data_IF_486225753358
#
_entry.id   IF_486225753358
#
_cell.length_a   1.000
_cell.length_b   1.000
_cell.length_c   1.000
_cell.angle_alpha   90.00
_cell.angle_beta   90.00
_cell.angle_gamma   90.00
#
_symmetry.space_group_name_H-M   'P 1'
#
loop_
_entity.id
_entity.type
_entity.pdbx_description
1 polymer ?
#
# COMPACT_ATOMS: atom_id res chain seq x y z
N UNK A 1 110.67 -74.40 -23.53
CA UNK A 1 110.37 -73.66 -24.67
C UNK A 1 108.87 -73.13 -24.52
N UNK A 2 108.81 -71.53 -24.71
CA UNK A 2 107.98 -70.80 -25.56
C UNK A 2 106.84 -71.30 -26.06
N UNK A 3 105.64 -70.36 -25.29
CA UNK A 3 104.77 -69.00 -26.68
C UNK A 3 104.12 -68.81 -25.81
N UNK A 4 104.51 -67.49 -25.62
CA UNK A 4 103.54 -66.16 -25.57
C UNK A 4 102.12 -65.98 -25.89
N UNK A 5 101.12 -65.49 -25.25
CA UNK A 5 100.27 -64.97 -25.35
C UNK A 5 99.60 -64.53 -26.77
N UNK A 6 98.03 -64.21 -26.97
CA UNK A 6 97.43 -62.66 -27.09
C UNK A 6 95.82 -62.43 -26.33
N UNK A 7 95.93 -61.86 -25.29
CA UNK A 7 95.03 -60.31 -25.58
C UNK A 7 93.64 -60.66 -25.34
N UNK A 8 92.77 -60.44 -24.22
CA UNK A 8 91.48 -60.22 -24.37
C UNK A 8 91.69 -58.80 -24.82
N UNK A 9 90.44 -58.25 -25.03
CA UNK A 9 90.17 -56.55 -24.91
C UNK A 9 88.97 -56.60 -23.77
N UNK A 10 89.77 -55.60 -23.45
CA UNK A 10 88.94 -54.77 -22.18
C UNK A 10 88.08 -54.15 -22.06
N UNK A 11 86.81 -53.76 -21.83
CA UNK A 11 85.91 -53.31 -21.91
C UNK A 11 86.07 -52.06 -21.44
N UNK A 12 85.68 -51.09 -22.86
CA UNK A 12 86.14 -49.69 -22.39
C UNK A 12 84.86 -48.89 -21.44
N UNK A 13 85.26 -48.55 -20.28
CA UNK A 13 83.86 -47.50 -19.52
C UNK A 13 83.66 -46.29 -20.25
N UNK A 14 83.21 -46.40 -21.37
CA UNK A 14 82.34 -45.23 -22.09
C UNK A 14 81.13 -44.93 -21.08
N UNK A 15 80.60 -44.10 -21.04
CA UNK A 15 79.42 -43.30 -20.30
C UNK A 15 79.58 -43.25 -18.71
N UNK A 16 80.44 -43.42 -17.97
CA UNK A 16 79.95 -42.85 -16.29
C UNK A 16 79.81 -41.07 -16.33
N UNK A 17 80.42 -40.22 -17.00
CA UNK A 17 80.93 -38.94 -17.11
C UNK A 17 79.24 -38.39 -17.34
N UNK A 18 78.31 -38.89 -18.19
CA UNK A 18 76.99 -37.80 -19.23
C UNK A 18 75.92 -37.98 -18.30
N UNK A 19 75.98 -39.19 -17.03
CA UNK A 19 74.76 -39.36 -16.72
C UNK A 19 73.93 -38.37 -15.45
N UNK A 20 75.30 -37.87 -14.91
CA UNK A 20 75.09 -37.12 -13.84
C UNK A 20 74.41 -35.23 -14.17
N UNK A 21 75.01 -34.79 -15.20
CA UNK A 21 74.22 -33.79 -16.20
C UNK A 21 73.15 -34.18 -16.84
N UNK A 22 72.89 -35.42 -17.17
CA UNK A 22 71.60 -35.67 -17.77
C UNK A 22 70.22 -35.81 -16.67
N UNK A 23 70.67 -36.46 -15.38
CA UNK A 23 69.91 -36.14 -14.42
C UNK A 23 69.01 -34.80 -13.69
N UNK A 24 70.30 -34.04 -13.96
CA UNK A 24 70.05 -32.57 -13.51
C UNK A 24 69.45 -32.39 -14.31
N UNK A 25 69.54 -32.32 -15.72
CA UNK A 25 69.24 -31.10 -17.08
C UNK A 25 67.13 -32.33 -16.88
N UNK A 26 66.95 -33.45 -16.33
CA UNK A 26 65.54 -34.16 -16.30
C UNK A 26 65.01 -33.37 -14.78
N UNK A 27 66.28 -33.37 -14.21
CA UNK A 27 65.97 -33.43 -12.66
C UNK A 27 64.67 -31.57 -13.11
N UNK A 28 65.66 -30.72 -13.21
CA UNK A 28 65.02 -29.45 -13.68
C UNK A 28 64.15 -29.15 -14.59
N UNK A 29 63.94 -29.79 -15.58
CA UNK A 29 62.55 -29.72 -16.74
C UNK A 29 61.84 -30.53 -15.87
N UNK A 30 61.31 -31.42 -15.26
CA UNK A 30 60.31 -32.25 -14.46
C UNK A 30 60.19 -30.95 -13.35
N UNK A 31 60.98 -30.42 -12.71
CA UNK A 31 60.86 -29.26 -11.77
C UNK A 31 59.88 -27.89 -12.27
N UNK A 32 60.55 -27.73 -13.60
CA UNK A 32 59.81 -27.02 -13.97
C UNK A 32 58.49 -27.02 -14.60
N UNK A 33 58.23 -28.21 -15.24
CA UNK A 33 57.00 -28.96 -15.61
C UNK A 33 56.28 -28.68 -13.82
N UNK A 34 56.23 -29.33 -13.12
CA UNK A 34 55.43 -29.36 -12.31
C UNK A 34 55.39 -28.39 -11.42
N UNK A 35 56.16 -27.19 -11.24
CA UNK A 35 55.79 -25.99 -10.93
C UNK A 35 54.71 -25.32 -11.40
N UNK A 36 55.06 -25.35 -13.22
CA UNK A 36 54.09 -24.71 -14.05
C UNK A 36 52.14 -25.34 -14.14
N UNK A 37 52.06 -26.67 -13.31
CA UNK A 37 51.52 -27.29 -13.06
C UNK A 37 50.36 -27.18 -12.17
N UNK A 38 51.62 -27.10 -10.64
CA UNK A 38 50.73 -26.41 -9.54
C UNK A 38 50.26 -24.84 -9.54
N UNK A 39 51.28 -24.02 -10.15
CA UNK A 39 50.97 -22.63 -10.82
C UNK A 39 49.44 -22.47 -11.87
N UNK A 40 49.15 -23.08 -12.75
CA UNK A 40 48.05 -23.22 -13.19
C UNK A 40 46.46 -24.31 -12.48
N UNK A 41 47.00 -24.99 -11.45
CA UNK A 41 45.80 -25.74 -10.52
C UNK A 41 45.76 -24.52 -9.65
N UNK A 42 46.54 -23.86 -8.62
CA UNK A 42 46.40 -23.17 -8.01
C UNK A 42 45.37 -22.07 -8.62
N UNK A 43 45.75 -21.07 -9.71
CA UNK A 43 45.29 -20.22 -10.46
C UNK A 43 43.76 -21.05 -10.62
N UNK A 44 43.34 -21.83 -11.45
CA UNK A 44 42.21 -22.70 -11.75
C UNK A 44 41.10 -22.73 -10.36
N UNK A 45 41.96 -22.97 -9.28
CA UNK A 45 40.66 -23.30 -7.99
C UNK A 45 40.51 -21.63 -7.49
N UNK A 46 41.66 -20.48 -7.59
CA UNK A 46 40.94 -19.48 -7.27
C UNK A 46 40.12 -19.08 -7.97
N UNK A 47 40.39 -19.32 -9.64
CA UNK A 47 38.74 -18.77 -10.49
C UNK A 47 37.71 -19.57 -10.39
N UNK A 48 37.86 -20.58 -10.15
CA UNK A 48 36.72 -21.30 -9.70
C UNK A 48 35.96 -20.66 -8.41
N UNK A 49 36.47 -20.30 -7.16
CA UNK A 49 36.37 -19.68 -5.93
C UNK A 49 35.46 -18.47 -5.98
N UNK A 50 35.86 -17.87 -7.62
CA UNK A 50 35.77 -16.30 -7.37
C UNK A 50 34.25 -16.62 -7.84
N UNK A 51 34.29 -17.16 -9.38
CA UNK A 51 33.31 -17.95 -10.49
C UNK A 51 31.88 -18.42 -9.30
N UNK A 52 32.21 -18.94 -8.42
CA UNK A 52 31.20 -19.77 -7.33
C UNK A 52 30.68 -18.65 -6.37
N UNK A 53 31.36 -17.95 -6.07
CA UNK A 53 30.97 -16.53 -5.07
C UNK A 53 29.99 -15.91 -5.52
N UNK A 54 30.97 -15.35 -7.04
CA UNK A 54 29.99 -14.78 -7.89
C UNK A 54 28.79 -15.33 -8.32
N UNK A 55 28.60 -16.36 -8.61
CA UNK A 55 27.11 -17.10 -9.37
C UNK A 55 26.37 -16.98 -8.03
N UNK A 56 26.68 -17.51 -6.45
CA UNK A 56 26.48 -17.62 -4.68
C UNK A 56 25.48 -15.83 -5.16
N UNK A 57 26.28 -14.98 -5.38
CA UNK A 57 25.56 -13.38 -4.92
C UNK A 57 25.03 -13.40 -6.28
N UNK A 58 24.73 -13.00 -7.18
CA UNK A 58 23.78 -13.73 -8.07
C UNK A 58 22.95 -14.02 -8.15
N UNK A 59 22.66 -15.72 -7.52
CA UNK A 59 21.30 -16.26 -6.86
C UNK A 59 20.80 -15.75 -5.92
N UNK A 60 21.09 -15.12 -4.75
CA UNK A 60 21.06 -14.88 -3.99
C UNK A 60 20.76 -13.20 -4.13
N UNK A 61 20.98 -12.26 -5.29
CA UNK A 61 20.11 -11.22 -5.73
C UNK A 61 18.87 -11.67 -6.63
N UNK A 62 18.61 -12.59 -7.13
CA UNK A 62 17.82 -12.83 -8.13
C UNK A 62 16.45 -13.79 -6.75
N UNK A 63 16.74 -14.09 -6.01
CA UNK A 63 15.93 -14.70 -4.82
C UNK A 63 15.33 -13.58 -3.90
N UNK A 64 16.29 -12.44 -3.76
CA UNK A 64 15.64 -11.02 -3.20
C UNK A 64 14.88 -10.22 -3.90
N UNK A 65 15.19 -10.20 -5.29
CA UNK A 65 14.12 -10.08 -6.19
C UNK A 65 12.92 -10.72 -6.49
N UNK A 66 13.19 -11.70 -6.38
CA UNK A 66 11.70 -12.12 -6.53
C UNK A 66 10.83 -12.63 -5.91
N UNK A 67 11.56 -12.60 -4.30
CA UNK A 67 10.41 -12.31 -3.16
C UNK A 67 9.70 -11.07 -3.31
N UNK A 68 10.51 -9.79 -3.45
CA UNK A 68 10.11 -8.51 -3.65
C UNK A 68 9.05 -8.26 -4.51
N UNK A 69 9.32 -9.47 -5.95
CA UNK A 69 8.29 -9.14 -6.49
C UNK A 69 6.96 -10.14 -6.59
N UNK A 70 6.66 -10.95 -5.24
CA UNK A 70 5.94 -11.85 -5.05
C UNK A 70 5.37 -10.54 -4.02
N UNK A 71 6.07 -9.86 -2.84
CA UNK A 71 5.31 -8.84 -2.01
C UNK A 71 4.80 -7.84 -2.88
N UNK A 72 5.16 -7.21 -3.72
CA UNK A 72 4.09 -6.59 -4.48
C UNK A 72 2.91 -7.25 -4.75
N UNK A 73 3.13 -8.70 -5.68
CA UNK A 73 1.83 -9.13 -6.20
C UNK A 73 0.73 -9.43 -5.26
N UNK A 74 0.98 -9.68 -3.77
CA UNK A 74 0.25 -9.66 -2.63
C UNK A 74 0.19 -7.98 -1.76
N UNK A 75 0.09 -7.41 -2.72
CA UNK A 75 -0.09 -5.44 -1.93
C UNK A 75 0.75 -5.41 -1.35
N UNK A 76 2.01 -5.64 -1.05
CA UNK A 76 3.20 -4.96 -0.17
C UNK A 76 3.17 -3.46 -0.61
N UNK A 77 2.34 -2.69 0.31
CA UNK A 77 3.01 -0.97 0.62
C UNK A 77 4.18 -0.32 0.53
N UNK A 78 5.03 -1.36 0.57
CA UNK A 78 6.67 -1.10 0.88
C UNK A 78 6.75 0.15 -0.04
N UNK A 79 6.42 -0.24 -1.62
CA UNK A 79 7.54 0.01 -2.97
C UNK A 79 6.43 1.13 -3.35
N UNK A 80 5.28 1.72 -2.43
CA UNK A 80 4.43 2.18 -3.50
C UNK A 80 3.64 3.46 -2.71
N UNK A 81 4.62 3.71 -1.20
CA UNK A 81 4.28 4.54 -0.84
C UNK A 81 5.12 5.95 -1.25
N UNK A 82 5.09 7.44 -0.49
CA UNK A 82 5.82 8.65 -1.19
C UNK A 82 7.25 8.39 -0.96
N UNK A 83 7.40 7.17 0.00
CA UNK A 83 8.99 6.28 0.17
C UNK A 83 9.74 6.03 -1.05
N UNK A 84 8.93 5.32 -2.02
CA UNK A 84 9.45 4.97 -3.13
C UNK A 84 9.73 6.50 -4.07
N UNK A 85 9.68 7.65 -3.86
CA UNK A 85 9.51 8.40 -4.65
C UNK A 85 10.75 9.21 -4.41
N UNK A 86 12.16 9.64 -5.52
CA UNK A 86 13.40 9.95 -5.58
C UNK A 86 14.20 8.72 -5.93
N UNK A 87 15.14 9.03 -5.18
CA UNK A 87 15.95 7.88 -4.77
C UNK A 87 15.64 6.27 -4.46
N UNK A 88 14.51 6.40 -4.29
CA UNK A 88 13.64 4.92 -3.63
C UNK A 88 13.80 4.38 -2.45
N UNK A 89 13.29 3.08 -2.15
CA UNK A 89 13.58 2.80 -0.71
C UNK A 89 14.17 1.48 -0.80
N UNK A 90 15.20 0.96 0.19
CA UNK A 90 15.84 -0.43 0.36
C UNK A 90 15.05 -1.10 1.15
N UNK A 91 14.48 -2.09 1.07
CA UNK A 91 13.74 -3.19 1.82
C UNK A 91 14.90 -4.39 1.59
N UNK A 92 15.32 -4.39 3.49
CA UNK A 92 16.05 -5.61 3.53
C UNK A 92 15.36 -6.81 3.51
N UNK A 93 16.23 -7.70 2.68
CA UNK A 93 15.75 -9.09 2.58
C UNK A 93 16.17 -10.10 4.51
N UNK A 94 15.60 -10.34 5.05
CA UNK A 94 15.40 -10.65 6.12
C UNK A 94 16.70 -11.78 6.67
N UNK A 95 16.81 -12.52 5.55
CA UNK A 95 17.92 -13.35 5.88
C UNK A 95 19.05 -13.71 4.93
N UNK A 96 19.98 -14.27 5.13
CA UNK A 96 21.55 -14.14 4.10
C UNK A 96 21.32 -15.35 3.42
N UNK A 97 21.15 -14.95 1.71
CA UNK A 97 20.88 -15.96 1.15
C UNK A 97 22.37 -16.52 0.53
N UNK A 98 22.64 -17.55 0.74
CA UNK A 98 24.14 -18.14 0.66
C UNK A 98 25.57 -17.05 1.15
N UNK A 99 24.97 -16.97 2.38
CA UNK A 99 26.39 -15.96 3.19
C UNK A 99 26.42 -14.23 2.10
N UNK A 100 25.60 -14.18 1.48
CA UNK A 100 25.63 -12.46 0.93
C UNK A 100 23.87 -12.10 1.71
N UNK A 101 24.68 -10.39 2.34
CA UNK A 101 23.65 -10.15 2.33
C UNK A 101 22.72 -9.42 1.31
N UNK A 102 21.38 -9.56 1.17
CA UNK A 102 20.72 -9.19 0.35
C UNK A 102 19.47 -7.59 0.87
N UNK A 103 20.00 -6.50 0.25
CA UNK A 103 18.87 -5.61 -0.36
C UNK A 103 18.23 -5.11 -1.31
N UNK A 104 16.51 -4.51 -1.78
CA UNK A 104 16.55 -4.51 -2.78
C UNK A 104 15.75 -2.93 -2.61
N UNK A 105 16.55 -2.47 -3.92
CA UNK A 105 15.56 -0.88 -3.46
C UNK A 105 14.70 -0.69 -4.26
N UNK A 106 13.31 0.00 -4.31
CA UNK A 106 12.80 -0.13 -4.64
C UNK A 106 12.28 1.44 -5.34
N UNK A 107 11.91 2.08 -6.50
CA UNK A 107 11.96 3.34 -6.98
C UNK A 107 10.84 3.73 -7.59
N UNK A 108 10.09 4.72 -8.23
CA UNK A 108 9.23 4.86 -8.65
C UNK A 108 9.92 5.46 -9.72
N UNK A 109 9.55 5.26 -10.89
CA UNK A 109 10.17 5.71 -12.13
C UNK A 109 9.67 6.53 -13.13
N UNK A 110 8.32 6.16 -13.43
CA UNK A 110 7.05 6.62 -13.97
C UNK A 110 5.82 6.48 -13.30
N UNK A 111 4.83 7.70 -13.62
CA UNK A 111 3.69 7.48 -13.07
C UNK A 111 3.73 7.96 -11.66
N UNK A 112 2.64 9.19 -11.03
CA UNK A 112 2.68 9.53 -9.36
C UNK A 112 1.69 8.31 -9.47
N UNK A 113 1.82 7.40 -8.13
CA UNK A 113 1.01 7.34 -7.26
C UNK A 113 0.89 7.99 -6.18
N UNK A 114 -0.49 8.66 -6.94
CA UNK A 114 -1.02 9.52 -5.97
C UNK A 114 -1.21 9.52 -4.36
N UNK A 115 -0.31 10.87 -3.69
CA UNK A 115 0.13 10.77 -2.25
C UNK A 115 -1.49 10.65 -1.81
N UNK A 116 -1.52 9.43 -0.21
CA UNK A 116 -1.95 9.31 0.48
C UNK A 116 -3.53 8.06 -0.28
N UNK A 117 -3.56 8.06 -1.29
CA UNK A 117 -4.22 6.78 -2.09
C UNK A 117 -4.56 6.09 -2.34
N UNK A 118 -3.26 4.63 -1.34
CA UNK A 118 -2.58 3.69 -1.35
C UNK A 118 -3.31 3.21 -0.20
N UNK A 119 -4.20 4.05 0.82
CA UNK A 119 -4.04 3.88 2.11
C UNK A 119 -5.77 3.47 1.99
N UNK A 120 -5.99 2.15 2.40
CA UNK A 120 -7.44 2.09 3.15
C UNK A 120 -7.76 2.79 4.37
N UNK A 121 -6.86 3.06 5.21
CA UNK A 121 -6.97 4.09 6.00
C UNK A 121 -6.09 4.95 6.62
N UNK A 122 -6.31 6.11 6.40
CA UNK A 122 -4.90 6.88 7.15
C UNK A 122 -5.36 8.06 8.59
N UNK A 123 -5.23 7.45 9.90
CA UNK A 123 -5.29 7.99 10.94
C UNK A 123 -4.70 8.81 11.25
N UNK A 124 -4.87 10.15 11.39
CA UNK A 124 -4.19 11.51 11.74
C UNK A 124 -4.36 11.73 13.05
N UNK A 125 -4.73 11.08 13.71
CA UNK A 125 -4.99 12.04 15.23
C UNK A 125 -5.12 13.21 15.82
N UNK A 126 -5.56 14.13 14.59
CA UNK A 126 -5.60 15.93 15.12
C UNK A 126 -6.65 16.24 15.76
N UNK A 127 -6.44 16.96 16.15
CA UNK A 127 -7.53 17.55 17.53
C UNK A 127 -7.42 16.16 18.63
N UNK A 128 -6.52 15.54 18.78
CA UNK A 128 -7.14 14.68 19.77
C UNK A 128 -6.87 15.21 21.01
N UNK A 129 -7.06 14.33 22.23
CA UNK A 129 -6.36 15.22 23.82
C UNK A 129 -5.19 13.96 23.63
N UNK A 130 -4.54 15.09 24.69
CA UNK A 130 -2.83 14.46 24.99
C UNK A 130 -3.16 13.51 26.22
N UNK A 131 -4.17 12.93 26.45
CA UNK A 131 -4.51 11.83 27.50
C UNK A 131 -4.27 10.99 26.96
N UNK A 132 -3.89 10.07 26.01
CA UNK A 132 -3.43 8.90 25.57
C UNK A 132 -4.78 8.48 25.31
N UNK A 133 -5.89 9.06 25.00
CA UNK A 133 -7.59 8.33 24.11
C UNK A 133 -7.29 7.67 22.81
N UNK A 134 -7.68 6.50 22.41
CA UNK A 134 -7.34 5.61 21.11
C UNK A 134 -7.97 6.80 20.18
N UNK A 135 -7.04 6.50 19.38
CA UNK A 135 -8.15 7.62 17.67
C UNK A 135 -8.13 6.44 16.94
N UNK A 136 -7.82 5.53 17.03
CA UNK A 136 -7.92 3.92 16.36
C UNK A 136 -8.78 2.59 17.41
N UNK A 137 -9.81 2.51 17.17
CA UNK A 137 -10.29 1.57 17.98
C UNK A 137 -11.78 0.77 17.56
N UNK A 138 -11.26 -1.01 17.76
CA UNK A 138 -12.63 -1.27 17.96
C UNK A 138 -12.94 -2.06 18.85
N UNK A 139 -14.27 -1.93 19.35
CA UNK A 139 -14.74 -1.80 21.13
C UNK A 139 -15.69 -2.63 20.92
N UNK A 140 -16.50 -2.72 20.53
CA UNK A 140 -17.56 -4.00 20.36
C UNK A 140 -17.36 -5.32 19.50
N UNK A 141 -18.12 -6.81 19.48
CA UNK A 141 -17.68 -8.07 19.33
C UNK A 141 -17.87 -7.95 17.43
N UNK A 142 -17.53 -9.26 16.97
CA UNK A 142 -16.98 -9.62 15.60
C UNK A 142 -15.42 -9.55 15.47
N UNK A 143 -14.88 -9.87 14.27
CA UNK A 143 -13.83 -9.91 13.60
C UNK A 143 -13.19 -8.79 12.40
N UNK A 144 -13.38 -7.14 12.71
CA UNK A 144 -12.85 -6.51 11.75
C UNK A 144 -11.80 -6.90 10.78
N UNK A 145 -12.75 -6.51 9.69
CA UNK A 145 -11.03 -6.54 8.41
C UNK A 145 -11.15 -5.31 7.95
N UNK A 146 -9.96 -5.10 7.42
CA UNK A 146 -9.52 -3.77 6.81
C UNK A 146 -8.61 -4.06 5.49
N UNK A 147 -9.41 -3.75 3.96
CA UNK A 147 -8.56 -4.41 2.69
C UNK A 147 -7.76 -3.51 2.64
N UNK A 148 -6.77 -3.52 2.83
CA UNK A 148 -4.95 -3.12 2.44
C UNK A 148 -4.21 -2.29 3.49
N UNK A 149 -3.49 -1.22 3.14
CA UNK A 149 -2.66 -0.86 4.16
C UNK A 149 -3.36 0.27 5.29
N UNK A 150 -2.74 0.14 6.18
CA UNK A 150 -3.44 1.12 7.12
C UNK A 150 -2.32 2.26 7.88
N UNK A 151 -2.42 3.81 7.79
CA UNK A 151 -1.78 4.83 8.45
C UNK A 151 -2.37 4.60 9.90
N UNK A 152 -1.72 5.00 10.66
CA UNK A 152 -1.70 5.73 12.29
C UNK A 152 -0.98 6.95 12.37
N UNK A 153 -0.80 7.92 13.09
CA UNK A 153 -0.11 8.68 13.45
C UNK A 153 0.46 8.55 14.49
N UNK A 154 -0.22 8.05 15.74
CA UNK A 154 0.22 7.41 16.52
C UNK A 154 -0.21 5.56 17.07
N UNK A 155 1.04 5.25 17.34
CA UNK A 155 0.49 3.35 17.40
C UNK A 155 0.33 2.96 18.41
N UNK A 156 0.52 4.00 19.91
CA UNK A 156 -0.10 3.42 20.96
C UNK A 156 -1.56 4.32 21.29
N UNK A 157 -1.78 4.98 20.70
CA UNK A 157 -2.96 5.28 20.52
C UNK A 157 -4.04 3.86 19.49
N UNK A 158 -3.39 3.16 19.14
CA UNK A 158 -4.31 1.92 18.45
C UNK A 158 -4.92 1.07 19.76
N UNK A 159 -5.90 0.39 19.88
CA UNK A 159 -6.62 -0.17 20.64
C UNK A 159 -8.04 -0.98 20.19
N UNK A 160 -7.68 -2.40 19.97
CA UNK A 160 -8.81 -3.12 19.36
C UNK A 160 -9.51 -4.28 20.88
N UNK A 161 -10.34 -3.81 21.39
CA UNK A 161 -10.92 -5.19 21.99
C UNK A 161 -11.32 -6.24 21.58
N UNK A 162 -11.52 -6.17 20.14
CA UNK A 162 -11.68 -7.73 19.26
C UNK A 162 -9.96 -8.21 18.37
N UNK A 163 -10.34 -9.28 17.91
CA UNK A 163 -9.41 -9.88 16.96
C UNK A 163 -9.92 -8.58 15.94
N UNK A 164 -8.87 -7.94 15.50
CA UNK A 164 -8.95 -7.16 14.07
C UNK A 164 -8.17 -7.42 12.89
N UNK A 165 -8.32 -7.46 11.43
CA UNK A 165 -7.53 -8.49 10.78
C UNK A 165 -7.14 -7.25 9.81
N UNK A 166 -5.95 -7.02 9.40
CA UNK A 166 -6.18 -5.88 8.30
C UNK A 166 -5.25 -7.23 7.29
N UNK A 167 -5.93 -6.98 5.87
CA UNK A 167 -6.13 -8.17 4.43
C UNK A 167 -5.23 -7.47 3.73
N UNK A 168 -4.80 -8.22 2.87
CA UNK A 168 -3.81 -7.50 2.02
C UNK A 168 -2.90 -6.16 2.34
N UNK A 169 -2.66 -5.83 3.37
CA UNK A 169 -1.96 -4.31 3.97
C UNK A 169 -1.08 -4.56 5.08
N UNK A 170 -0.27 -3.78 5.56
CA UNK A 170 0.52 -3.47 6.45
C UNK A 170 -0.12 -2.16 7.31
N UNK A 171 0.20 -2.17 8.53
CA UNK A 171 -0.19 -1.20 9.39
C UNK A 171 1.50 0.00 9.50
N UNK A 172 0.99 1.18 9.30
CA UNK A 172 2.13 1.91 9.10
C UNK A 172 1.72 3.41 10.05
N UNK A 173 2.92 3.36 11.06
CA UNK A 173 2.68 4.96 12.18
C UNK A 173 3.98 5.66 11.59
N UNK A 174 4.01 7.02 12.67
CA UNK A 174 4.94 8.32 12.22
C UNK A 174 5.86 7.94 13.48
N UNK A 175 6.98 7.55 13.24
CA UNK A 175 8.01 7.91 14.74
C UNK A 175 9.26 8.43 14.29
N UNK A 176 9.75 9.43 14.63
CA UNK A 176 10.71 9.88 14.08
C UNK A 176 12.39 9.45 14.88
N UNK A 177 12.12 8.31 15.86
CA UNK A 177 13.36 7.41 15.81
C UNK A 177 13.37 6.48 15.04
N UNK A 178 12.33 6.47 13.79
CA UNK A 178 12.74 5.40 12.63
C UNK A 178 13.40 6.44 11.33
N UNK A 179 13.96 7.46 11.70
CA UNK A 179 14.55 8.25 11.04
C UNK A 179 16.05 7.98 11.14
N UNK A 180 16.75 6.62 11.09
CA UNK A 180 17.91 6.07 11.30
C UNK A 180 18.45 6.24 9.90
N UNK A 181 18.87 7.13 9.30
CA UNK A 181 19.76 6.99 8.25
C UNK A 181 21.10 5.75 8.48
N UNK A 182 21.51 5.09 7.38
CA UNK A 182 23.11 4.86 7.20
C UNK A 182 23.38 6.59 6.68
N UNK A 183 24.78 6.52 6.98
CA UNK A 183 25.62 7.76 6.70
C UNK A 183 25.42 7.95 5.03
N UNK A 184 24.39 8.62 4.12
CA UNK A 184 25.06 9.36 3.01
C UNK A 184 23.59 9.08 1.85
N UNK A 185 22.08 8.75 2.65
CA UNK A 185 21.44 9.45 1.79
C UNK A 185 20.13 9.92 2.35
N UNK A 186 19.10 11.01 1.84
CA UNK A 186 18.38 11.92 2.85
C UNK A 186 17.03 11.24 1.53
N UNK A 187 16.57 9.75 1.65
CA UNK A 187 15.62 9.36 1.73
C UNK A 187 14.76 9.08 2.86
N UNK A 188 13.23 9.39 2.42
CA UNK A 188 12.16 8.88 3.50
C UNK A 188 12.63 7.38 4.05
N UNK A 189 12.62 7.38 5.30
CA UNK A 189 13.11 6.25 5.78
C UNK A 189 11.55 5.34 6.59
N UNK A 190 12.09 4.05 6.36
CA UNK A 190 10.98 3.18 7.08
C UNK A 190 12.05 2.31 7.86
N UNK A 191 11.22 1.78 8.52
CA UNK A 191 11.88 0.33 9.28
C UNK A 191 10.64 -0.16 10.04
N UNK A 192 10.30 -2.05 9.56
CA UNK A 192 9.61 -3.06 10.14
C UNK A 192 9.83 -2.59 11.75
N UNK A 193 8.83 -2.56 12.39
CA UNK A 193 8.77 -2.72 13.84
C UNK A 193 8.84 -3.63 14.57
N UNK A 194 9.31 -4.17 15.51
CA UNK A 194 9.02 -4.98 16.54
C UNK A 194 7.70 -4.51 17.24
N UNK A 195 6.75 -3.50 17.38
CA UNK A 195 5.64 -3.04 18.28
C UNK A 195 4.77 -3.94 17.73
N UNK A 196 4.07 -4.65 18.91
CA UNK A 196 3.19 -5.62 18.94
C UNK A 196 1.94 -4.26 19.62
N UNK A 197 0.71 -5.04 18.93
CA UNK A 197 -0.36 -3.96 18.83
C UNK A 197 -1.50 -5.29 19.30
N UNK A 198 -2.09 -5.61 20.59
CA UNK A 198 -3.21 -6.56 20.97
C UNK A 198 -4.04 -6.85 20.24
N UNK A 199 -4.42 -8.03 19.83
CA UNK A 199 -5.47 -8.36 18.91
C UNK A 199 -5.18 -7.86 17.47
N UNK A 200 -4.25 -7.42 17.43
CA UNK A 200 -3.77 -6.97 15.63
C UNK A 200 -3.64 -8.24 14.67
N UNK A 201 -3.89 -8.76 14.04
CA UNK A 201 -3.22 -9.58 12.70
C UNK A 201 -3.34 -9.30 12.16
N UNK A 202 -2.85 -10.03 10.49
CA UNK A 202 -2.63 -9.42 8.90
C UNK A 202 -2.87 -10.81 8.78
N UNK A 203 -3.35 -10.60 7.06
CA UNK A 203 -3.40 -11.85 6.30
C UNK A 203 -3.05 -11.10 5.40
N UNK A 204 -1.77 -11.87 4.56
CA UNK A 204 -0.77 -13.14 4.87
C UNK A 204 -0.26 -12.92 5.86
N UNK A 205 -0.18 -13.49 6.65
CA UNK A 205 1.17 -13.41 8.34
C UNK A 205 2.11 -12.89 8.10
N UNK A 206 2.77 -12.64 6.38
CA UNK A 206 3.94 -12.00 6.23
C UNK A 206 3.71 -10.91 6.51
N UNK A 207 3.13 -10.24 6.09
CA UNK A 207 2.42 -8.54 6.75
C UNK A 207 2.65 -8.03 7.86
N UNK A 208 2.93 -6.67 8.25
CA UNK A 208 3.18 -6.06 9.54
C UNK A 208 3.49 -4.74 10.28
N UNK A 209 4.30 -4.58 11.08
CA UNK A 209 3.92 -2.94 11.21
C UNK A 209 5.11 -2.51 11.25
N UNK A 210 5.25 -1.20 9.84
CA UNK A 210 6.22 -0.22 10.06
C UNK A 210 6.18 1.07 10.60
N UNK A 211 7.30 1.55 10.85
CA UNK A 211 7.46 2.87 11.27
C UNK A 211 7.78 3.67 10.08
N UNK A 212 7.39 4.91 10.12
CA UNK A 212 8.65 6.07 9.35
C UNK A 212 8.48 6.89 10.11
N UNK A 213 9.79 7.85 9.43
CA UNK A 213 9.74 9.11 9.54
C UNK A 213 9.17 10.23 9.50
N UNK A 214 8.07 10.25 8.76
CA UNK A 214 6.95 11.07 8.32
C UNK A 214 6.07 11.50 8.72
N UNK A 215 5.53 12.59 8.81
CA UNK A 215 3.76 13.08 9.82
C UNK A 215 2.72 12.51 8.43
N UNK A 216 1.59 12.73 8.85
CA UNK A 216 1.09 11.88 8.15
C UNK A 216 0.72 13.06 6.85
N UNK A 217 0.78 14.27 6.72
CA UNK A 217 0.60 15.26 5.69
C UNK A 217 1.66 14.92 4.54
N UNK A 218 3.10 14.72 4.69
CA UNK A 218 3.92 14.12 3.70
C UNK A 218 3.91 12.96 3.42
N UNK A 219 3.25 12.17 3.90
CA UNK A 219 2.46 11.02 3.41
C UNK A 219 1.07 11.06 2.20
N UNK A 220 0.23 11.76 3.16
CA UNK A 220 -0.79 11.88 2.64
C UNK A 220 -0.90 13.02 1.24
N UNK A 221 0.03 13.50 1.35
CA UNK A 221 0.53 15.09 0.51
C UNK A 221 -0.69 15.78 0.54
N UNK A 222 -0.67 16.68 -0.56
CA UNK A 222 -1.54 17.93 -0.67
C UNK A 222 -3.64 17.49 -0.50
N UNK A 223 -3.70 18.26 -0.26
CA UNK A 223 -5.31 18.50 0.60
C UNK A 223 -6.09 18.15 -0.91
N UNK A 224 -6.76 17.31 -1.23
CA UNK A 224 -7.54 16.96 -2.62
C UNK A 224 -8.11 18.59 -3.29
N UNK A 225 -7.86 19.00 -4.24
CA UNK A 225 -8.86 20.13 -4.52
C UNK A 225 -10.12 20.23 -4.44
N UNK A 226 -10.85 21.44 -4.20
CA UNK A 226 -12.28 21.67 -3.75
C UNK A 226 -12.66 21.59 -5.20
N UNK A 227 -13.76 21.26 -5.75
CA UNK A 227 -14.13 21.52 -7.07
C UNK A 227 -15.70 22.66 -6.40
N UNK A 228 -15.85 23.63 -6.75
CA UNK A 228 -17.24 24.73 -6.83
C UNK A 228 -18.32 23.61 -7.25
N UNK A 229 -19.48 23.89 -6.42
CA UNK A 229 -20.70 24.00 -6.76
C UNK A 229 -21.20 24.49 -8.32
N UNK A 230 -22.06 24.16 -9.20
CA UNK A 230 -22.28 25.17 -10.13
C UNK A 230 -23.04 26.40 -9.35
N UNK A 231 -22.25 27.33 -10.03
CA UNK A 231 -22.26 29.15 -9.47
C UNK A 231 -23.53 29.79 -8.63
N UNK A 232 -24.78 29.07 -9.36
CA UNK A 232 -26.13 29.70 -8.99
C UNK A 232 -27.30 29.46 -8.58
N UNK A 233 -26.92 27.89 -7.47
CA UNK A 233 -28.02 26.98 -6.37
C UNK A 233 -27.23 27.21 -5.65
N UNK A 234 -28.04 27.82 -4.45
CA UNK A 234 -27.94 27.92 -3.03
C UNK A 234 -29.65 27.47 -2.91
N UNK A 235 -29.20 26.17 -2.03
CA UNK A 235 -30.64 25.10 -1.35
C UNK A 235 -31.38 25.10 -2.72
N UNK A 236 -31.01 24.38 -3.66
CA UNK A 236 -32.25 23.95 -4.88
C UNK A 236 -33.25 23.36 -4.15
N UNK A 237 -34.52 23.64 -5.08
CA UNK A 237 -35.57 22.83 -4.62
C UNK A 237 -35.68 21.63 -4.72
N UNK A 238 -36.26 20.43 -3.79
CA UNK A 238 -36.38 19.28 -4.56
C UNK A 238 -37.44 19.01 -5.00
N UNK A 239 -37.44 17.53 -6.31
CA UNK A 239 -38.63 17.36 -6.79
C UNK A 239 -39.24 15.94 -6.46
N UNK A 240 -40.45 15.72 -6.58
CA UNK A 240 -40.84 14.63 -5.96
C UNK A 240 -41.41 13.46 -7.69
N UNK A 241 -40.05 12.44 -7.87
CA UNK A 241 -40.61 11.38 -8.60
C UNK A 241 -41.18 10.25 -7.93
N UNK A 242 -42.23 10.07 -7.96
CA UNK A 242 -43.18 8.81 -7.32
C UNK A 242 -43.10 9.14 -5.08
N UNK A 243 -42.45 8.12 -5.24
CA UNK A 243 -41.96 8.55 -3.66
C UNK A 243 -40.80 8.84 -3.12
N UNK A 244 -40.05 9.23 -4.53
CA UNK A 244 -38.46 9.28 -4.50
C UNK A 244 -38.55 11.25 -4.29
N UNK A 245 -37.46 11.72 -3.48
CA UNK A 245 -37.00 12.88 -3.10
C UNK A 245 -36.07 13.51 -3.92
N UNK A 246 -35.69 14.22 -4.95
CA UNK A 246 -34.62 14.21 -5.78
C UNK A 246 -34.24 15.57 -5.59
N UNK A 247 -32.90 15.66 -5.57
CA UNK A 247 -32.01 16.91 -5.36
C UNK A 247 -31.21 16.86 -6.23
N UNK A 248 -30.85 18.65 -6.44
CA UNK A 248 -29.77 18.36 -7.38
C UNK A 248 -28.25 19.01 -7.02
N UNK A 249 -27.25 19.39 -7.51
CA UNK A 249 -26.13 19.36 -7.32
C UNK A 249 -26.06 20.68 -6.73
N UNK A 250 -25.56 21.69 -6.01
CA UNK A 250 -25.34 23.14 -5.37
C UNK A 250 -24.84 23.00 -3.89
N UNK A 251 -24.81 23.93 -3.36
CA UNK A 251 -24.90 24.96 -2.21
C UNK A 251 -25.83 24.53 -1.16
N UNK A 252 -25.89 24.13 0.05
CA UNK A 252 -26.87 23.93 0.55
C UNK A 252 -26.63 24.59 2.28
N UNK A 253 -27.13 25.87 2.35
CA UNK A 253 -26.72 26.40 3.96
C UNK A 253 -27.99 25.97 5.07
N UNK A 254 -28.80 25.36 4.61
CA UNK A 254 -29.91 24.86 5.33
C UNK A 254 -29.94 23.44 5.00
N UNK A 255 -30.10 22.91 6.44
CA UNK A 255 -30.71 21.07 6.19
C UNK A 255 -31.83 20.64 4.90
N UNK A 256 -31.10 19.86 3.94
CA UNK A 256 -32.27 19.68 3.06
C UNK A 256 -33.48 18.92 3.80
N UNK A 257 -34.55 18.94 3.38
CA UNK A 257 -36.40 18.68 3.68
C UNK A 257 -36.40 17.11 3.28
N UNK A 258 -35.34 16.19 3.90
CA UNK A 258 -35.76 14.59 3.77
C UNK A 258 -36.99 14.05 3.07
N UNK A 259 -36.88 13.35 3.11
CA UNK A 259 -38.32 12.11 3.01
C UNK A 259 -37.51 10.91 2.90
N UNK A 260 -38.43 9.65 3.27
CA UNK A 260 -38.04 8.28 3.30
C UNK A 260 -37.24 8.21 2.67
N UNK A 261 -37.50 8.28 1.19
CA UNK A 261 -36.39 8.07 0.19
C UNK A 261 -36.02 9.33 -0.53
N UNK A 262 -34.61 9.19 -1.07
CA UNK A 262 -33.99 10.60 -0.81
C UNK A 262 -32.93 10.14 -2.54
N UNK A 263 -32.74 11.31 -3.59
CA UNK A 263 -31.79 10.78 -4.24
C UNK A 263 -31.02 12.12 -4.45
N UNK A 264 -29.81 12.77 -3.90
CA UNK A 264 -28.74 13.26 -4.73
C UNK A 264 -28.17 13.11 -6.03
N UNK A 265 -28.82 13.95 -7.11
CA UNK A 265 -28.39 13.51 -8.77
C UNK A 265 -27.02 13.34 -9.09
N UNK A 266 -25.72 13.09 -9.56
CA UNK A 266 -24.74 13.25 -9.95
C UNK A 266 -24.10 14.77 -10.34
N UNK A 267 -22.86 15.10 -9.34
CA UNK A 267 -22.66 16.59 -9.39
C UNK A 267 -22.19 16.97 -7.93
N UNK A 268 -21.87 17.64 -7.98
CA UNK A 268 -21.40 18.56 -6.77
C UNK A 268 -22.03 19.02 -5.78
N UNK A 269 -21.90 18.70 -4.40
CA UNK A 269 -23.08 19.41 -3.35
C UNK A 269 -21.70 20.01 -2.31
N UNK A 270 -22.25 21.53 -2.13
CA UNK A 270 -21.50 21.70 -0.92
C UNK A 270 -22.50 21.90 0.77
N UNK A 271 -22.13 21.48 1.43
CA UNK A 271 -23.61 21.17 2.34
C UNK A 271 -22.31 22.35 3.73
N UNK A 272 -22.77 23.26 3.68
CA UNK A 272 -22.04 24.31 4.50
C UNK A 272 -22.86 24.80 5.71
N UNK A 273 -22.19 24.38 6.80
CA UNK A 273 -22.57 24.50 8.17
C UNK A 273 -24.06 24.68 8.54
N UNK A 274 -24.45 23.22 7.70
CA UNK A 274 -26.34 23.15 7.65
C UNK A 274 -26.78 22.26 9.48
N UNK A 275 -26.10 22.00 10.34
CA UNK A 275 -26.08 21.00 11.36
C UNK A 275 -25.70 19.82 11.30
N UNK A 276 -26.62 19.04 11.97
CA UNK A 276 -26.84 18.08 12.61
C UNK A 276 -28.01 17.46 11.76
N UNK A 277 -27.71 16.32 10.93
CA UNK A 277 -28.42 15.83 9.90
C UNK A 277 -28.58 14.67 10.30
N UNK A 278 -29.89 14.45 10.89
CA UNK A 278 -29.94 12.61 11.32
C UNK A 278 -31.19 11.94 10.32
N UNK A 279 -30.71 10.66 9.85
CA UNK A 279 -31.49 9.83 9.32
C UNK A 279 -31.94 8.81 10.29
N UNK A 280 -33.26 8.76 10.38
CA UNK A 280 -33.93 7.53 11.11
C UNK A 280 -35.34 7.47 9.99
N UNK A 281 -35.28 6.16 9.41
CA UNK A 281 -35.83 5.83 8.71
C UNK A 281 -36.45 6.30 7.00
N UNK A 282 -34.83 6.60 6.83
CA UNK A 282 -34.29 7.76 6.00
C UNK A 282 -33.46 7.51 5.11
N UNK A 283 -33.50 6.60 3.78
CA UNK A 283 -32.53 6.49 3.05
C UNK A 283 -31.79 8.14 2.14
N UNK A 284 -30.31 8.14 2.00
CA UNK A 284 -29.99 9.12 1.09
C UNK A 284 -28.73 8.48 0.00
N UNK A 285 -28.71 8.39 -1.18
CA UNK A 285 -28.11 7.95 -2.07
C UNK A 285 -27.68 9.50 -3.33
N UNK A 286 -26.33 9.19 -3.13
CA UNK A 286 -26.29 10.60 -3.85
C UNK A 286 -25.10 9.83 -5.03
N UNK A 287 -25.67 10.48 -6.15
CA UNK A 287 -24.91 9.99 -7.71
C UNK A 287 -25.43 8.81 -7.95
N UNK A 288 -25.20 8.49 -9.31
CA UNK A 288 -25.09 6.96 -9.53
C UNK A 288 -23.03 7.11 -10.74
N UNK A 289 -22.70 5.95 -10.06
CA UNK A 289 -21.79 5.31 -10.69
C UNK A 289 -22.31 3.73 -11.51
N UNK A 290 -22.07 3.49 -12.86
CA UNK A 290 -21.66 2.41 -13.54
C UNK A 290 -20.49 1.05 -12.93
N UNK A 291 -20.67 1.05 -11.38
CA UNK A 291 -19.34 0.38 -10.82
C UNK A 291 -20.03 -0.95 -10.21
N UNK A 292 -19.44 -1.79 -10.53
CA UNK A 292 -19.48 -3.34 -9.93
C UNK A 292 -19.92 -3.47 -8.23
N UNK A 293 -21.07 -4.15 -8.17
CA UNK A 293 -21.59 -3.65 -6.50
C UNK A 293 -22.13 -2.28 -5.98
N UNK A 294 -22.51 -1.56 -7.07
CA UNK A 294 -22.82 0.10 -6.64
C UNK A 294 -24.61 -0.24 -7.25
N UNK A 295 -25.39 0.12 -6.56
CA UNK A 295 -25.02 1.25 -5.16
C UNK A 295 -25.53 -0.46 -4.01
N UNK A 296 -24.67 0.15 -2.99
CA UNK A 296 -24.72 -1.19 -1.79
C UNK A 296 -26.26 -0.66 -0.89
N UNK A 297 -26.34 0.27 -0.84
CA UNK A 297 -27.58 0.50 -0.44
C UNK A 297 -28.53 0.53 -1.09
N UNK A 298 -29.78 0.21 -0.62
CA UNK A 298 -31.12 -0.27 -1.32
C UNK A 298 -31.70 0.86 -1.48
N UNK A 299 -32.03 1.58 -2.31
CA UNK A 299 -32.87 2.22 -2.36
C UNK A 299 -34.40 2.43 -3.78
N UNK A 300 -35.06 1.50 -3.43
CA UNK A 300 -35.97 1.27 -4.90
C UNK A 300 -36.83 1.85 -5.55
N UNK A 301 -37.38 2.55 -4.72
CA UNK A 301 -37.62 4.32 -5.02
C UNK A 301 -37.40 5.39 -5.61
N UNK A 302 -35.81 5.38 -5.55
CA UNK A 302 -35.26 6.23 -6.46
C UNK A 302 -34.51 5.63 -7.54
N UNK A 303 -34.69 4.20 -7.66
CA UNK A 303 -34.00 3.73 -9.13
C UNK A 303 -34.44 3.94 -10.02
N UNK A 304 -35.71 4.76 -10.82
CA UNK A 304 -36.38 5.46 -11.97
C UNK A 304 -35.32 6.64 -12.36
N UNK A 305 -35.07 7.56 -11.53
CA UNK A 305 -34.24 8.68 -11.67
C UNK A 305 -33.08 8.03 -11.43
N UNK A 306 -32.39 7.36 -10.40
CA UNK A 306 -30.96 7.35 -10.34
C UNK A 306 -30.71 6.11 -11.70
N UNK A 307 -31.39 5.43 -12.43
CA UNK A 307 -30.82 4.93 -13.43
C UNK A 307 -31.05 5.35 -15.04
N UNK A 308 -31.68 6.58 -14.92
CA UNK A 308 -32.32 7.72 -16.06
C UNK A 308 -33.04 7.52 -16.93
N UNK A 309 -34.12 6.15 -15.99
CA UNK A 309 -35.30 5.87 -16.48
C UNK A 309 -36.25 7.02 -16.81
N UNK A 310 -36.36 7.76 -15.82
CA UNK A 310 -37.44 8.69 -15.36
C UNK A 310 -36.80 10.18 -15.38
N UNK A 311 -36.48 11.11 -15.58
CA UNK A 311 -36.38 12.45 -15.64
C UNK A 311 -36.51 13.02 -14.29
N UNK A 312 -35.58 13.60 -13.59
CA UNK A 312 -36.39 14.58 -12.69
C UNK A 312 -35.64 16.11 -13.32
N UNK A 313 -36.59 17.10 -12.88
CA UNK A 313 -36.11 18.36 -13.01
C UNK A 313 -36.19 18.58 -14.92
N UNK A 314 -36.73 17.55 -15.56
CA UNK A 314 -36.60 17.45 -17.07
C UNK A 314 -35.29 17.12 -17.24
N UNK A 315 -34.27 16.40 -16.43
CA UNK A 315 -33.01 16.04 -16.88
C UNK A 315 -32.76 14.55 -16.07
N UNK A 316 -32.13 13.67 -17.23
CA UNK A 316 -31.39 12.52 -16.82
C UNK A 316 -30.46 12.61 -16.23
N UNK A 317 -30.24 11.50 -15.17
CA UNK A 317 -29.08 11.66 -14.34
C UNK A 317 -27.42 11.35 -15.57
N UNK A 318 -26.24 12.44 -15.12
CA UNK A 318 -24.95 11.97 -16.03
C UNK A 318 -24.52 10.95 -15.16
N UNK A 319 -24.52 10.01 -14.57
CA UNK A 319 -24.15 8.59 -14.28
C UNK A 319 -22.64 8.75 -14.17
N UNK A 320 -21.73 10.46 -13.14
CA UNK A 320 -20.64 10.62 -13.08
C UNK A 320 -20.31 10.29 -11.57
N UNK A 321 -21.79 10.27 -10.82
CA UNK A 321 -21.40 10.18 -9.60
C UNK A 321 -21.54 11.63 -8.48
N UNK A 322 -21.17 11.67 -7.33
CA UNK A 322 -21.19 12.91 -6.04
C UNK A 322 -20.46 13.16 -5.65
N UNK A 323 -19.53 14.32 -5.73
CA UNK A 323 -19.07 14.85 -4.34
C UNK A 323 -19.56 15.73 -3.51
N UNK A 324 -19.40 15.03 -2.20
CA UNK A 324 -20.19 15.81 -0.71
C UNK A 324 -19.03 16.89 -0.30
N UNK A 325 -18.66 18.01 -0.76
CA UNK A 325 -18.52 18.90 0.20
C UNK A 325 -18.72 19.18 1.60
N UNK A 326 -18.30 19.49 2.61
CA UNK A 326 -18.58 19.91 3.95
C UNK A 326 -17.88 20.61 4.51
N UNK A 327 -18.40 21.70 5.61
CA UNK A 327 -17.94 22.84 6.07
C UNK A 327 -19.20 23.28 7.18
N UNK A 328 -17.92 23.94 8.66
CA UNK A 328 -18.66 24.76 9.43
C UNK A 328 -18.66 23.05 10.38
N UNK A 329 -20.14 22.88 11.36
CA UNK A 329 -20.66 21.99 12.15
C UNK A 329 -21.39 20.78 11.35
N UNK A 330 -21.72 20.61 10.25
CA UNK A 330 -22.31 20.00 8.92
C UNK A 330 -21.64 18.47 9.72
N UNK A 331 -22.71 17.72 10.00
CA UNK A 331 -22.52 16.25 10.15
C UNK A 331 -23.58 15.42 9.95
N UNK A 332 -23.45 14.20 9.86
CA UNK A 332 -24.54 12.54 9.60
C UNK A 332 -24.27 11.66 10.91
N UNK A 333 -26.22 11.77 11.08
CA UNK A 333 -26.11 10.52 12.31
C UNK A 333 -27.13 9.54 11.57
N UNK A 334 -26.81 8.07 11.40
CA UNK A 334 -27.25 7.21 10.89
C UNK A 334 -28.03 6.60 12.01
N UNK A 335 -29.55 6.74 12.43
CA UNK A 335 -30.29 5.91 13.25
C UNK A 335 -30.57 4.35 12.18
N UNK A 336 -32.10 3.76 13.31
CA UNK A 336 -32.50 2.73 12.74
C UNK A 336 -33.61 2.73 11.63
N UNK A 337 -32.64 2.09 10.30
CA UNK A 337 -33.30 1.55 8.77
C UNK A 337 -33.28 3.03 8.20
N UNK A 338 -32.10 3.40 8.05
CA UNK A 338 -31.38 4.29 7.78
C UNK A 338 -30.30 4.16 6.54
N UNK A 339 -30.27 4.64 5.55
CA UNK A 339 -28.94 4.31 4.87
C UNK A 339 -28.26 5.89 4.27
N UNK A 340 -27.08 5.89 4.61
CA UNK A 340 -26.27 7.02 3.27
C UNK A 340 -24.97 6.54 2.70
N UNK A 341 -25.76 6.54 1.28
CA UNK A 341 -24.71 6.52 0.06
C UNK A 341 -23.91 7.52 -0.62
N UNK A 342 -22.68 7.79 -0.91
CA UNK A 342 -22.38 8.68 -1.61
C UNK A 342 -21.49 7.76 -2.50
N UNK A 343 -21.59 7.78 -4.15
CA UNK A 343 -20.99 7.38 -5.49
C UNK A 343 -19.98 8.63 -5.96
N UNK A 344 -18.56 8.15 -5.41
CA UNK A 344 -17.60 9.39 -5.38
C UNK A 344 -17.60 9.59 -6.88
N UNK A 345 -17.38 11.25 -7.17
CA UNK A 345 -17.22 11.87 -8.65
C UNK A 345 -15.46 12.14 -8.76
N UNK A 346 -14.71 11.41 -9.74
CA UNK A 346 -13.64 11.81 -10.45
C UNK A 346 -13.11 13.20 -10.80
N UNK A 347 -12.46 13.96 -10.06
CA UNK A 347 -12.14 14.66 -10.26
C UNK A 347 -11.70 15.01 -11.70
N UNK A 348 -11.46 16.05 -12.42
CA UNK A 348 -11.32 16.10 -13.62
C UNK A 348 -9.39 16.34 -13.63
N UNK A 349 -8.94 16.17 -14.26
CA UNK A 349 -7.70 16.31 -14.14
C UNK A 349 -6.66 14.98 -13.12
N UNK A 350 -7.63 14.18 -12.29
CA UNK A 350 -7.01 13.34 -11.75
C UNK A 350 -7.61 12.24 -11.65
N UNK A 351 -6.95 10.64 -11.60
CA UNK A 351 -7.25 9.31 -11.15
C UNK A 351 -8.11 9.57 -9.54
N UNK A 352 -8.71 10.55 -9.14
CA UNK A 352 -8.78 10.32 -7.82
C UNK A 352 -10.62 10.55 -8.37
N UNK A 353 -10.84 9.72 -7.07
CA UNK A 353 -12.84 9.77 -7.01
C UNK A 353 -12.42 10.34 -5.25
N UNK A 354 -13.75 11.53 -5.30
CA UNK A 354 -13.63 11.85 -3.69
C UNK A 354 -14.89 11.93 -3.79
N UNK A 355 -15.26 11.22 -2.38
CA UNK A 355 -16.84 10.75 -2.19
C UNK A 355 -17.31 11.86 -0.92
N UNK A 356 -16.05 12.60 -0.14
CA UNK A 356 -16.83 13.30 0.91
C UNK A 356 -15.02 13.60 1.15
N UNK A 357 -15.66 15.09 1.11
CA UNK A 357 -14.34 16.18 1.97
C UNK A 357 -14.85 16.91 2.49
N UNK A 358 -14.04 17.42 3.85
CA UNK A 358 -14.34 18.75 4.91
C UNK A 358 -13.39 19.50 4.50
N UNK A 359 -14.39 20.70 4.35
CA UNK A 359 -13.53 22.16 3.76
C UNK A 359 -13.18 22.95 5.75
N UNK A 360 -12.19 23.11 5.72
CA UNK A 360 -11.81 23.61 7.22
C UNK A 360 -11.87 22.73 7.86
N UNK A 361 -11.76 23.20 9.12
CA UNK A 361 -11.67 22.45 10.25
C UNK A 361 -12.52 21.29 10.71
N UNK A 362 -13.86 21.48 10.18
CA UNK A 362 -14.88 20.57 10.01
C UNK A 362 -15.89 20.90 11.35
N UNK A 363 -16.30 19.49 12.00
CA UNK A 363 -17.06 19.31 12.85
C UNK A 363 -16.13 19.03 14.17
N UNK A 364 -15.32 18.76 13.88
CA UNK A 364 -13.57 18.28 14.75
C UNK A 364 -13.67 17.10 15.21
N UNK A 365 -12.81 16.51 16.33
CA UNK A 365 -12.69 15.06 16.82
C UNK A 365 -14.02 15.05 17.54
N UNK A 366 -14.41 15.74 18.41
CA UNK A 366 -15.39 15.54 19.47
C UNK A 366 -16.38 15.16 19.06
N UNK A 367 -16.90 16.25 17.72
CA UNK A 367 -18.37 15.35 17.12
C UNK A 367 -17.82 15.26 15.46
N UNK A 368 -18.55 13.57 15.83
CA UNK A 368 -18.03 12.75 14.54
C UNK A 368 -18.68 13.52 13.54
N UNK A 369 -18.19 13.49 12.42
CA UNK A 369 -18.61 13.71 10.44
C UNK A 369 -19.39 12.88 10.47
N UNK A 370 -19.36 11.92 10.31
CA UNK A 370 -20.06 10.36 10.21
C UNK A 370 -20.23 9.84 11.42
N UNK A 371 -21.61 9.40 12.06
CA UNK A 371 -22.01 8.60 13.05
C UNK A 371 -23.25 7.77 13.37
N UNK A 372 -23.02 6.46 13.72
CA UNK A 372 -23.91 5.68 13.66
C UNK A 372 -24.42 5.57 15.39
N UNK A 373 -26.05 5.48 15.71
CA UNK A 373 -26.13 5.13 16.78
C UNK A 373 -26.52 3.82 17.17
N UNK A 374 -27.03 3.36 18.42
CA UNK A 374 -27.87 1.65 18.62
C UNK A 374 -29.08 1.45 17.46
N UNK A 375 -29.04 0.61 17.08
CA UNK A 375 -30.35 0.02 16.54
C UNK A 375 -29.54 -1.04 15.47
N UNK A 376 -31.16 -1.51 14.78
CA UNK A 376 -30.63 -2.18 13.34
C UNK A 376 -30.43 -1.42 12.17
N UNK A 377 -30.49 -2.05 11.28
CA UNK A 377 -30.50 -1.88 9.53
C UNK A 377 -29.95 -0.61 9.15
N UNK A 378 -28.60 -0.17 9.68
CA UNK A 378 -27.91 1.19 9.43
C UNK A 378 -26.46 1.24 8.82
N UNK A 379 -26.54 1.62 7.41
CA UNK A 379 -25.58 1.70 6.16
C UNK A 379 -25.02 3.09 5.74
N UNK A 380 -24.03 2.77 5.55
CA UNK A 380 -23.01 3.80 5.39
C UNK A 380 -21.94 3.53 4.25
N UNK A 381 -22.03 3.95 3.38
CA UNK A 381 -21.29 3.98 2.22
C UNK A 381 -20.63 4.90 1.25
N UNK A 382 -19.35 5.23 0.99
CA UNK A 382 -18.66 6.26 0.92
C UNK A 382 -17.50 5.34 -0.20
N UNK A 383 -17.99 5.82 -1.09
CA UNK A 383 -16.97 5.36 -2.70
C UNK A 383 -16.33 6.45 -3.07
N UNK A 384 -14.83 6.09 -3.03
CA UNK A 384 -14.12 7.69 -3.71
C UNK A 384 -13.31 7.78 -2.44
N UNK A 385 -12.49 8.58 -1.89
CA UNK A 385 -11.72 9.03 -1.32
C UNK A 385 -12.23 9.95 -0.23
N UNK A 386 -12.74 9.36 1.01
CA UNK A 386 -12.88 10.53 2.12
C UNK A 386 -11.91 11.33 3.13
N UNK A 387 -12.07 12.53 2.56
CA UNK A 387 -11.19 13.29 3.14
C UNK A 387 -11.58 14.53 4.19
N UNK A 388 -11.11 13.97 5.50
CA UNK A 388 -11.72 14.55 6.79
C UNK A 388 -10.83 14.47 7.69
N UNK A 389 -9.10 15.51 7.58
CA UNK A 389 -8.18 14.76 9.00
C UNK A 389 -8.59 15.43 9.69
N UNK A 390 -9.42 16.04 9.99
CA UNK A 390 -9.47 16.75 11.58
C UNK A 390 -11.06 16.49 12.18
N UNK A 391 -11.70 15.23 11.84
CA UNK A 391 -12.71 14.86 12.32
C UNK A 391 -12.88 13.75 12.34
N UNK A 392 -13.90 13.24 13.15
CA UNK A 392 -13.44 11.44 13.46
C UNK A 392 -15.01 10.78 12.95
N UNK A 393 -14.84 9.78 12.98
CA UNK A 393 -15.53 8.50 12.25
C UNK A 393 -16.36 7.81 13.71
N UNK A 394 -17.65 7.70 13.99
CA UNK A 394 -17.76 6.79 14.92
C UNK A 394 -19.02 5.83 14.30
N UNK A 395 -18.27 4.33 14.22
CA UNK A 395 -19.38 3.20 14.39
C UNK A 395 -20.02 2.49 15.38
N UNK A 396 -21.38 2.71 15.98
CA UNK A 396 -21.34 2.16 17.22
C UNK A 396 -22.02 0.20 17.18
N UNK A 397 -22.75 0.17 16.14
CA UNK A 397 -22.92 -1.40 15.95
C UNK A 397 -22.98 -1.25 14.73
N UNK A 398 -22.48 -2.22 13.71
CA UNK A 398 -22.72 -2.26 12.52
C UNK A 398 -23.37 -3.52 12.41
N UNK A 399 -24.29 -3.61 11.82
CA UNK A 399 -25.60 -4.81 12.02
C UNK A 399 -25.03 -5.84 10.83
N UNK A 400 -24.84 -7.33 11.37
CA UNK A 400 -24.39 -8.41 10.52
C UNK A 400 -24.74 -8.84 9.09
N UNK A 401 -25.88 -8.47 8.58
CA UNK A 401 -26.65 -7.81 7.25
C UNK A 401 -25.87 -6.94 6.04
N UNK A 402 -25.43 -6.29 7.02
CA UNK A 402 -25.39 -4.72 6.44
C UNK A 402 -23.67 -4.49 6.43
N UNK A 403 -22.83 -3.39 4.80
CA UNK A 403 -21.70 -3.00 4.82
C UNK A 403 -22.06 -1.61 5.48
N UNK A 404 -20.79 -1.30 6.78
CA UNK A 404 -20.16 -0.25 6.54
C UNK A 404 -19.29 0.17 5.46
N UNK A 405 -19.28 1.13 4.65
CA UNK A 405 -17.96 0.56 3.61
C UNK A 405 -17.45 2.15 3.12
N UNK A 406 -15.99 1.89 3.43
CA UNK A 406 -15.15 3.26 2.85
C UNK A 406 -14.33 2.55 1.62
N UNK A 407 -14.84 2.39 0.25
CA UNK A 407 -14.46 2.22 -0.43
C UNK A 407 -13.95 3.23 -1.38
N UNK A 408 -12.57 3.48 -1.39
CA UNK A 408 -11.93 4.77 -2.17
C UNK A 408 -10.70 4.98 -0.81
N UNK A 409 -10.48 4.38 0.32
CA UNK A 409 -9.92 5.34 0.83
C UNK A 409 -9.95 6.14 2.06
N UNK A 410 -9.40 6.27 3.36
CA UNK A 410 -9.96 7.59 4.31
C UNK A 410 -9.38 8.25 4.61
N UNK A 411 -8.97 9.56 4.98
CA UNK A 411 -7.97 10.28 6.17
C UNK A 411 -8.89 10.85 6.98
N UNK A 412 -8.92 10.54 8.97
CA UNK A 412 -9.72 10.83 9.43
C UNK A 412 -8.92 11.05 10.85
N UNK A 413 -9.15 11.64 11.57
CA UNK A 413 -8.99 11.96 13.05
C UNK A 413 -8.88 10.90 14.24
N UNK A 414 -10.10 10.07 13.96
CA UNK A 414 -10.54 8.99 14.80
C UNK A 414 -11.25 8.51 14.35
N UNK A 415 -10.96 6.47 14.00
CA UNK A 415 -11.87 5.60 13.68
C UNK A 415 -12.39 5.36 14.98
N UNK A 416 -13.84 5.38 15.37
CA UNK A 416 -14.37 4.05 16.48
C UNK A 416 -15.46 2.79 15.54
N UNK A 417 -15.35 2.35 15.86
CA UNK A 417 -15.60 0.92 15.33
C UNK A 417 -16.26 0.27 16.56
N UNK A 418 -17.75 -0.93 16.17
CA UNK A 418 -18.20 -1.92 16.68
C UNK A 418 -18.67 -2.79 15.37
N UNK A 419 -18.36 -4.15 15.90
CA UNK A 419 -18.96 -4.86 14.13
C UNK A 419 -19.84 -5.91 15.42
N UNK A 420 -20.93 -6.39 14.96
CA UNK A 420 -21.92 -7.28 15.78
C UNK A 420 -20.86 -8.40 15.39
N UNK A 421 -21.23 -9.53 16.49
CA UNK A 421 -20.58 -10.54 16.35
C UNK A 421 -21.01 -11.91 15.49
N UNK A 422 -22.37 -11.35 14.58
CA UNK A 422 -22.64 -11.97 13.79
C UNK A 422 -22.14 -11.42 11.95
N UNK A 423 -21.41 -10.14 12.10
CA UNK A 423 -21.30 -9.67 11.00
C UNK A 423 -19.60 -10.21 10.41
N UNK A 424 -19.86 -10.08 8.76
CA UNK A 424 -18.64 -10.07 8.05
C UNK A 424 -18.42 -8.26 7.83
N UNK A 425 -18.98 -7.77 8.83
CA UNK A 425 -19.92 -6.22 7.88
C UNK A 425 -19.23 -5.10 8.19
N UNK A 426 -17.79 -4.38 8.19
CA UNK A 426 -16.54 -3.38 8.32
C UNK A 426 -16.03 -3.95 7.21
N UNK A 427 -16.29 -2.84 5.91
CA UNK A 427 -15.04 -3.35 4.74
C UNK A 427 -14.59 -2.17 4.78
N UNK A 428 -13.58 -1.80 4.93
CA UNK A 428 -12.65 -0.42 4.10
C UNK A 428 -11.82 -0.75 3.52
N UNK A 429 -11.44 -0.59 1.72
CA UNK A 429 -10.73 -1.39 1.06
C UNK A 429 -9.93 0.38 0.02
N UNK A 430 -8.87 -0.03 -0.62
CA UNK A 430 -8.28 0.73 -1.03
C UNK A 430 -9.31 1.42 -2.34
N UNK A 431 -8.89 2.56 -2.34
CA UNK A 431 -9.89 2.84 -4.17
C UNK A 431 -9.56 2.25 -5.22
N UNK A 432 -10.69 1.92 -5.30
CA UNK A 432 -10.63 0.51 -6.76
C UNK A 432 -10.21 1.05 -8.27
N UNK A 433 -9.61 2.60 -8.61
CA UNK A 433 -9.18 3.36 -9.47
C UNK A 433 -7.41 3.72 -9.77
N UNK A 434 -6.92 3.16 -8.90
CA UNK A 434 -5.49 3.84 -8.88
C UNK A 434 -4.92 3.36 -9.97
N UNK A 435 -3.97 4.23 -10.81
CA UNK A 435 -3.28 4.00 -12.15
C UNK A 435 -1.98 3.48 -11.87
N UNK A 436 -1.90 2.78 -12.90
CA UNK A 436 -0.61 1.82 -12.69
C UNK A 436 0.66 2.77 -12.62
N UNK A 437 2.05 2.53 -11.85
CA UNK A 437 2.80 2.95 -11.85
C UNK A 437 4.03 2.20 -12.46
N UNK A 438 4.87 2.54 -12.98
CA UNK A 438 6.18 1.82 -13.21
C UNK A 438 7.67 1.76 -12.29
N UNK A 439 7.75 1.09 -11.66
CA UNK A 439 8.83 0.38 -10.63
C UNK A 439 9.83 0.66 -11.43
N UNK A 440 11.28 0.37 -10.65
CA UNK A 440 12.40 -0.07 -10.67
C UNK A 440 12.94 -0.48 -9.95
N UNK A 441 13.02 -1.61 -9.40
CA UNK A 441 13.58 -3.02 -8.55
C UNK A 441 15.21 -2.75 -9.19
N UNK A 442 15.70 -2.44 -7.87
CA UNK A 442 17.76 -3.11 -7.61
C UNK A 442 17.54 -4.12 -6.48
N UNK A 443 17.90 -5.14 -6.79
CA UNK A 443 18.19 -6.33 -5.76
C UNK A 443 19.75 -6.45 -5.54
N UNK A 444 20.21 -5.87 -4.81
CA UNK A 444 21.84 -5.95 -4.39
C UNK A 444 21.94 -7.41 -3.22
N UNK A 445 23.10 -7.87 -3.66
CA UNK A 445 23.64 -8.95 -2.94
C UNK A 445 25.20 -8.88 -2.91
N UNK A 446 25.82 -8.15 -1.35
CA UNK A 446 26.92 -8.20 -1.14
C UNK A 446 27.56 -9.08 -0.02
N UNK A 447 28.91 -9.68 -0.04
CA UNK A 447 29.63 -10.41 0.48
C UNK A 447 30.92 -9.63 0.92
N UNK A 448 31.56 -10.34 0.95
CA UNK A 448 33.04 -9.75 1.85
C UNK A 448 33.94 -9.31 0.66
N UNK A 449 33.79 -10.11 -0.51
CA UNK A 449 34.58 -9.75 -1.59
C UNK A 449 33.98 -8.72 -2.85
N UNK A 450 32.59 -8.87 -3.11
CA UNK A 450 31.94 -7.79 -4.07
C UNK A 450 30.62 -7.30 -3.72
N UNK A 451 29.60 -6.99 -4.64
CA UNK A 451 28.36 -6.89 -4.77
C UNK A 451 27.77 -7.20 -6.20
N UNK A 452 27.00 -7.67 -6.36
CA UNK A 452 26.57 -8.34 -7.58
C UNK A 452 24.82 -7.37 -7.73
N UNK A 453 24.57 -6.55 -8.45
CA UNK A 453 22.99 -6.25 -8.63
C UNK A 453 22.30 -6.87 -10.00
N UNK A 454 20.46 -7.02 -9.37
CA UNK A 454 20.21 -7.40 -10.60
C UNK A 454 19.20 -6.19 -10.23
N UNK A 455 18.94 -5.50 -11.73
CA UNK A 455 17.91 -4.14 -12.12
C UNK A 455 16.33 -5.09 -12.48
N UNK A 456 15.32 -4.75 -11.89
CA UNK A 456 13.85 -4.94 -13.15
C UNK A 456 13.69 -3.62 -12.77
N UNK A 457 12.44 -3.49 -14.07
CA UNK A 457 11.66 -2.52 -14.54
C UNK A 457 10.17 -3.02 -14.63
N UNK A 458 9.35 -2.81 -13.43
CA UNK A 458 7.97 -3.48 -13.26
C UNK A 458 7.04 -2.66 -13.45
N UNK A 459 5.84 -2.60 -14.26
CA UNK A 459 4.67 -2.07 -13.94
C UNK A 459 3.35 -2.46 -12.80
N UNK A 460 2.90 -1.49 -11.91
CA UNK A 460 2.60 -2.39 -10.72
C UNK A 460 1.30 -1.64 -10.55
N UNK A 461 0.62 -2.26 -10.29
CA UNK A 461 -1.11 -1.76 -9.69
C UNK A 461 -1.51 -1.68 -8.65
N UNK A 462 -1.01 -0.83 -7.36
CA UNK A 462 -1.34 -1.08 -6.12
C UNK A 462 -2.64 -1.48 -5.67
N UNK A 463 -3.90 -1.37 -6.73
CA UNK A 463 -5.08 -1.77 -6.27
C UNK A 463 -5.49 -2.87 -6.53
N UNK A 464 -4.82 -3.99 -7.24
CA UNK A 464 -5.08 -5.47 -7.68
C UNK A 464 -4.44 -6.30 -7.10
N UNK A 465 -2.45 -5.60 -7.19
CA UNK A 465 -1.45 -6.40 -6.68
C UNK A 465 -0.94 -6.78 -8.15
N UNK A 466 -1.64 -6.34 -9.50
CA UNK A 466 -0.62 -7.09 -10.47
C UNK A 466 0.66 -6.17 -10.74
N UNK A 467 1.77 -7.34 -11.14
CA UNK A 467 2.47 -6.97 -11.64
C UNK A 467 3.33 -7.05 -12.70
N UNK A 468 3.64 -6.32 -13.67
CA UNK A 468 4.38 -6.72 -15.23
C UNK A 468 5.59 -6.72 -15.54
N UNK A 469 6.76 -7.68 -15.24
CA UNK A 469 7.81 -7.08 -15.42
C UNK A 469 8.14 -6.83 -16.89
N UNK A 470 8.92 -5.65 -17.13
CA UNK A 470 8.84 -5.33 -18.58
C UNK A 470 10.37 -5.84 -18.70
N UNK A 471 11.42 -5.48 -18.01
CA UNK A 471 12.91 -6.09 -18.39
C UNK A 471 13.24 -6.18 -17.09
N UNK A 472 14.50 -7.45 -16.86
CA UNK A 472 15.21 -7.69 -15.70
C UNK A 472 16.69 -8.08 -16.54
N UNK A 473 17.70 -7.48 -16.13
CA UNK A 473 18.93 -7.08 -16.41
C UNK A 473 19.80 -7.40 -15.13
N UNK A 474 20.72 -8.39 -15.31
CA UNK A 474 22.56 -7.88 -14.59
C UNK A 474 23.29 -6.80 -14.53
N UNK A 475 23.16 -5.97 -13.65
CA UNK A 475 24.02 -4.82 -13.61
C UNK A 475 25.41 -5.87 -12.86
N UNK A 476 26.55 -5.28 -13.39
CA UNK A 476 28.04 -5.59 -13.23
C UNK A 476 29.04 -5.18 -12.05
#
# INVERSE_FOLDING_TARGET
>A
MNQNDPSHPRPRPRDRGAVLPMVLVVSFVLGAVVAAVATYTTTSLRYGQVAEARAGRLAAAHGGMDDTLEQLSIRSSVCSTQAGAGSGVDVTFPETVNGSAVSVNCRIATGQLPSGDFFALGVTGEGAPNNGSPTFRFTLGGNPKIGGPVFVHDANRVSFSQPTTIEEGDLWYSDTACAHAPPGDASTFYQRSSLTIPRLSFDPTVRGIYCLATDWQGLAGPTPPVQSPPPDVTNPPHELVGSCRVFRPGTYTTAPALGNNNYFMSGIYHFDNVGHIVLQGRTITMGQRSTEGFPVIDNPACNQVRTGVTQAFGTTDSGEGASLYTSGNTRFESRANSGLEVSGRRLPDSQRSIGMQVIGPGPGYDSPLLSSAPGAQKEIAIWGQLWAPFSSIVFDTVPAQKAAALRGGAWIARLDGGVSAAASGFVIEVPTDAATTTLILEARATDDRATNTVRAVVDYRPTTGEVAVRSRRVLG
#
